data_IF_438249809995
#
_entry.id   IF_438249809995
#
_cell.length_a   1.000
_cell.length_b   1.000
_cell.length_c   1.000
_cell.angle_alpha   90.00
_cell.angle_beta   90.00
_cell.angle_gamma   90.00
#
_symmetry.space_group_name_H-M   'P 1'
#
loop_
_entity.id
_entity.type
_entity.pdbx_description
1 polymer ?
#
# COMPACT_ATOMS: atom_id res chain seq x y z
N UNK A 1 15.69 13.06 4.52
CA UNK A 1 14.82 12.28 4.63
C UNK A 1 13.40 12.32 3.75
N UNK A 2 12.59 11.27 2.98
CA UNK A 2 11.65 11.56 1.98
C UNK A 2 10.71 11.55 3.00
N UNK A 3 9.76 12.54 2.17
CA UNK A 3 8.65 13.23 3.16
C UNK A 3 7.93 11.59 2.70
N UNK A 4 6.57 11.35 3.07
CA UNK A 4 5.50 10.95 2.76
C UNK A 4 4.64 11.01 1.76
N UNK A 5 4.07 10.29 0.63
CA UNK A 5 3.46 11.50 -0.36
C UNK A 5 1.73 11.05 -0.05
N UNK A 6 1.19 12.14 -0.42
CA UNK A 6 -0.33 12.55 -0.39
C UNK A 6 -0.73 11.23 -1.92
N UNK A 7 -1.16 10.02 -1.06
CA UNK A 7 -1.39 9.51 -2.42
C UNK A 7 -3.34 8.77 -2.48
N UNK A 8 -3.71 8.59 -3.43
CA UNK A 8 -5.48 8.01 -3.06
C UNK A 8 -4.84 6.08 -2.88
N UNK A 9 -5.94 5.52 -2.38
CA UNK A 9 -6.10 4.20 -1.87
C UNK A 9 -5.60 3.09 -3.59
N UNK A 10 -6.28 4.09 -4.04
CA UNK A 10 -5.75 3.52 -5.98
C UNK A 10 -4.44 3.51 -6.25
N UNK A 11 -3.94 4.47 -6.27
CA UNK A 11 -2.53 4.82 -6.16
C UNK A 11 -1.52 3.94 -5.48
N UNK A 12 -1.73 3.57 -3.97
CA UNK A 12 -1.48 3.01 -3.28
C UNK A 12 -1.18 1.25 -3.68
N UNK A 13 -2.43 0.81 -4.27
CA UNK A 13 -2.72 -0.25 -4.85
C UNK A 13 -1.96 -0.67 -5.81
N UNK A 14 -1.71 0.11 -6.91
CA UNK A 14 -0.66 -0.03 -8.56
C UNK A 14 0.70 0.12 -7.97
N UNK A 15 1.03 1.18 -6.61
CA UNK A 15 2.48 0.77 -6.23
C UNK A 15 2.79 -0.25 -5.57
N UNK A 16 2.13 -0.89 -4.57
CA UNK A 16 2.32 -2.36 -4.30
C UNK A 16 2.08 -3.54 -5.39
N UNK A 17 1.16 -3.07 -6.13
CA UNK A 17 1.81 -4.22 -7.46
C UNK A 17 2.73 -4.48 -8.06
N UNK A 18 3.74 -2.94 -8.41
CA UNK A 18 4.61 -3.14 -9.14
C UNK A 18 5.87 -3.83 -7.81
N UNK A 19 5.37 -3.23 -6.66
CA UNK A 19 6.30 -4.42 -5.87
C UNK A 19 6.12 -5.31 -5.31
N UNK A 20 5.53 -6.25 -5.99
CA UNK A 20 5.24 -7.75 -5.90
C UNK A 20 3.83 -8.05 -5.42
N UNK A 21 3.22 -7.24 -5.30
CA UNK A 21 1.98 -7.86 -4.10
C UNK A 21 0.42 -7.76 -5.62
N UNK A 22 -0.42 -8.57 -5.05
CA UNK A 22 -1.72 -9.24 -6.03
C UNK A 22 -2.51 -9.11 -5.11
N UNK A 23 -3.46 -8.54 -5.81
CA UNK A 23 -5.19 -8.23 -5.07
C UNK A 23 -5.17 -9.48 -5.23
N UNK A 24 -5.65 -10.14 -3.85
CA UNK A 24 -6.36 -11.09 -3.29
C UNK A 24 -8.50 -10.78 -3.65
N UNK A 25 -8.77 -9.82 -3.03
CA UNK A 25 -10.02 -9.45 -2.90
C UNK A 25 -10.19 -8.08 -2.48
N UNK A 26 -11.48 -7.94 -2.67
CA UNK A 26 -11.96 -6.52 -2.10
C UNK A 26 -13.16 -6.76 -1.18
N UNK A 27 -13.10 -5.91 -0.23
CA UNK A 27 -14.01 -5.91 0.74
C UNK A 27 -14.46 -4.58 1.11
N UNK A 28 -15.81 -4.57 0.39
CA UNK A 28 -16.30 -2.70 0.57
C UNK A 28 -15.41 -2.07 0.52
N UNK A 29 -15.12 -0.67 0.86
CA UNK A 29 -13.94 -0.01 0.04
C UNK A 29 -12.61 -0.18 0.43
N UNK A 30 -12.15 -1.15 0.93
CA UNK A 30 -11.02 -1.96 1.14
C UNK A 30 -9.90 -2.97 -0.24
N UNK A 31 -9.28 -3.03 -0.63
CA UNK A 31 -8.79 -4.05 -1.33
C UNK A 31 -7.58 -4.37 -0.51
N UNK A 32 -7.65 -5.77 -0.44
CA UNK A 32 -6.65 -6.20 0.24
C UNK A 32 -5.66 -7.28 -0.45
N UNK A 33 -4.66 -7.01 -0.39
CA UNK A 33 -3.28 -7.73 -1.02
C UNK A 33 -2.54 -8.46 -0.31
N UNK A 34 -2.28 -9.34 -1.25
CA UNK A 34 -1.39 -10.77 -0.66
C UNK A 34 0.35 -10.78 -1.46
N UNK A 35 1.49 -11.16 -0.72
CA UNK A 35 2.63 -11.15 -0.96
C UNK A 35 3.36 -12.78 -0.85
N UNK A 36 3.49 -13.35 -1.74
CA UNK A 36 4.73 -15.27 -1.57
C UNK A 36 5.60 -14.37 -0.81
N UNK A 37 5.66 -15.25 0.60
CA UNK A 37 6.90 -14.65 1.33
C UNK A 37 6.07 -13.79 2.81
N UNK A 38 4.89 -13.48 2.45
CA UNK A 38 4.56 -12.27 3.60
C UNK A 38 3.43 -12.93 4.24
N UNK A 39 3.50 -12.50 5.40
CA UNK A 39 2.67 -13.35 6.37
C UNK A 39 1.22 -12.30 6.67
N UNK A 40 1.42 -10.91 6.77
CA UNK A 40 0.22 -10.00 6.62
C UNK A 40 0.12 -9.84 5.13
N UNK A 41 -1.33 -9.27 5.43
CA UNK A 41 -1.75 -8.92 4.09
C UNK A 41 -1.99 -7.34 4.48
N UNK A 42 -2.23 -6.69 3.03
CA UNK A 42 -2.67 -5.54 3.12
C UNK A 42 -3.23 -4.85 2.86
N UNK A 43 -4.49 -4.23 4.07
CA UNK A 43 -6.07 -3.47 3.90
C UNK A 43 -5.57 -1.96 3.35
N UNK A 44 -6.19 -2.03 2.09
CA UNK A 44 -5.90 -0.69 1.70
C UNK A 44 -7.18 -0.31 1.20
N UNK A 45 -7.66 1.00 2.19
CA UNK A 45 -8.82 1.60 1.94
C UNK A 45 -8.51 2.77 0.89
N UNK A 46 -9.88 2.78 -0.12
CA UNK A 46 -9.92 3.34 -1.55
C UNK A 46 -10.50 4.64 -1.29
N UNK A 47 -9.88 5.26 -0.86
CA UNK A 47 -9.98 6.77 -0.31
C UNK A 47 -9.16 7.72 -1.20
N UNK A 48 -10.06 8.79 -1.47
CA UNK A 48 -8.84 9.79 -2.34
C UNK A 48 -7.51 10.11 -1.97
N UNK A 49 -7.22 9.98 -0.45
CA UNK A 49 -6.01 10.62 -0.10
C UNK A 49 -6.30 9.57 1.01
N UNK A 50 -4.85 9.01 1.22
CA UNK A 50 -4.65 8.38 2.46
C UNK A 50 -4.10 8.92 3.83
N UNK A 51 -4.50 8.78 4.89
CA UNK A 51 -4.26 9.23 5.98
C UNK A 51 -2.94 8.61 6.14
N UNK A 52 -1.69 10.19 6.71
CA UNK A 52 -0.47 9.30 6.80
C UNK A 52 -0.37 8.01 7.49
N UNK A 53 -1.58 7.92 8.60
CA UNK A 53 -0.85 7.04 9.62
C UNK A 53 -1.24 5.28 8.65
N UNK A 54 -2.54 5.83 7.78
CA UNK A 54 -2.64 4.47 7.61
C UNK A 54 -1.62 3.70 6.23
N UNK A 55 -1.02 4.90 5.89
CA UNK A 55 -0.15 5.03 5.08
C UNK A 55 1.13 4.07 5.21
N UNK A 56 1.99 4.50 6.75
CA UNK A 56 2.64 4.33 7.18
C UNK A 56 2.92 2.57 7.93
N UNK A 57 1.72 2.65 8.17
CA UNK A 57 1.36 0.79 8.64
C UNK A 57 1.09 0.31 7.40
N UNK A 58 0.33 0.82 6.28
CA UNK A 58 1.07 -0.31 5.10
C UNK A 58 2.50 -0.30 4.33
N UNK A 59 2.95 0.57 4.62
CA UNK A 59 4.74 0.87 4.58
C UNK A 59 5.12 -0.25 5.54
N UNK A 60 4.41 -0.46 6.75
CA UNK A 60 5.67 -1.37 7.78
C UNK A 60 5.27 -2.75 7.58
N UNK A 61 3.40 -3.02 7.07
CA UNK A 61 3.54 -4.28 6.81
C UNK A 61 3.86 -4.93 5.83
N UNK A 62 4.21 -4.24 4.53
CA UNK A 62 4.68 -4.03 3.32
C UNK A 62 5.99 -4.68 3.31
N UNK A 63 6.59 -4.13 5.31
CA UNK A 63 8.37 -4.12 4.79
C UNK A 63 9.31 -3.08 4.16
N UNK A 64 8.15 -1.65 3.55
CA UNK A 64 9.07 -1.13 2.74
C UNK A 64 8.90 0.22 3.43
N UNK A 65 10.10 1.32 2.91
CA UNK A 65 10.69 2.36 3.05
C UNK A 65 9.91 3.38 1.93
N UNK A 66 9.60 4.63 2.75
CA UNK A 66 9.43 5.96 1.55
C UNK A 66 9.80 5.71 0.76
N UNK A 67 10.91 5.75 0.58
CA UNK A 67 12.05 5.55 -0.41
C UNK A 67 11.43 4.54 -1.65
N UNK A 68 11.28 3.38 -1.18
CA UNK A 68 11.02 2.21 -1.95
C UNK A 68 9.52 2.74 -2.54
N UNK A 69 8.47 3.20 -1.55
CA UNK A 69 7.53 3.29 -2.03
C UNK A 69 7.41 4.10 -3.63
N UNK A 70 8.08 5.32 -3.27
CA UNK A 70 8.70 6.90 -4.42
C UNK A 70 8.84 6.45 -5.60
N UNK A 71 9.75 4.81 -5.58
CA UNK A 71 10.45 4.20 -6.54
C UNK A 71 9.15 3.79 -7.21
N UNK A 72 7.90 3.15 -6.91
CA UNK A 72 7.17 2.71 -7.59
C UNK A 72 5.58 3.50 -7.73
N UNK A 73 5.77 4.56 -7.53
CA UNK A 73 4.57 5.36 -7.46
C UNK A 73 4.60 5.80 -9.26
#
# INVERSE_FOLDING_TARGET
MPKLPVISGSQAVKAFQRAGWRIDRQRGSHVVLLKTGHIASLSVPQHKELAPGTLRSLLRDAEMTVEELLRVL
#
